data_IF_903583215655
#
_entry.id   IF_903583215655
#
_cell.length_a   1.000
_cell.length_b   1.000
_cell.length_c   1.000
_cell.angle_alpha   90.00
_cell.angle_beta   90.00
_cell.angle_gamma   90.00
#
_symmetry.space_group_name_H-M   'P 1'
#
loop_
_entity.id
_entity.type
_entity.pdbx_description
1 polymer ?
#
# COMPACT_ATOMS: atom_id res chain seq x y z
N UNK A 1 21.61 40.04 -4.23
CA UNK A 1 20.06 39.29 -3.44
C UNK A 1 21.11 37.40 -3.13
N UNK A 2 20.68 37.26 -4.60
CA UNK A 2 21.29 35.52 -4.50
C UNK A 2 22.61 35.93 -3.85
N UNK A 3 23.31 36.07 -4.32
CA UNK A 3 25.24 35.93 -3.52
C UNK A 3 25.09 36.27 -2.04
N UNK A 4 23.93 36.92 -1.02
CA UNK A 4 24.49 36.56 0.24
C UNK A 4 23.58 35.24 0.85
N UNK A 5 22.50 35.39 0.39
CA UNK A 5 21.90 33.89 0.71
C UNK A 5 22.68 32.37 0.31
N UNK A 6 23.46 32.37 -0.33
CA UNK A 6 24.59 31.37 -0.89
C UNK A 6 25.66 31.60 0.29
N UNK A 7 26.62 32.60 0.49
CA UNK A 7 27.33 33.20 1.36
C UNK A 7 26.71 32.95 3.03
N UNK A 8 25.78 33.15 3.42
CA UNK A 8 25.54 32.27 4.79
C UNK A 8 24.85 30.64 5.02
N UNK A 9 24.70 29.96 3.89
CA UNK A 9 24.73 28.46 3.64
C UNK A 9 26.11 28.32 4.22
N UNK A 10 26.77 28.77 3.14
CA UNK A 10 28.60 27.98 3.12
C UNK A 10 29.12 28.68 4.72
N UNK A 11 28.94 29.50 5.54
CA UNK A 11 29.17 29.95 6.71
C UNK A 11 28.76 28.80 7.59
N UNK A 12 27.50 28.64 7.39
CA UNK A 12 26.60 27.67 8.45
C UNK A 12 27.55 26.15 8.36
N UNK A 13 27.36 25.56 7.39
CA UNK A 13 28.10 24.43 6.81
C UNK A 13 29.81 24.40 7.34
N UNK A 14 30.58 25.48 7.10
CA UNK A 14 31.71 25.49 7.40
C UNK A 14 31.91 25.52 9.50
N UNK A 15 30.86 26.34 9.85
CA UNK A 15 30.74 26.24 11.56
C UNK A 15 30.53 24.58 11.94
N UNK A 16 29.73 23.73 10.88
CA UNK A 16 28.88 22.77 11.72
C UNK A 16 30.20 22.05 11.16
N UNK A 17 31.51 22.05 10.24
CA UNK A 17 31.89 20.70 9.98
C UNK A 17 33.32 21.00 11.25
N UNK A 18 33.87 22.58 11.39
CA UNK A 18 34.24 22.57 12.38
C UNK A 18 34.68 22.26 13.73
N UNK A 19 32.80 22.53 14.29
CA UNK A 19 32.13 21.41 15.03
C UNK A 19 32.06 20.02 15.43
N UNK A 20 31.76 19.34 14.51
CA UNK A 20 32.45 18.70 14.02
C UNK A 20 33.66 17.67 14.16
N UNK A 21 34.60 18.52 13.46
CA UNK A 21 36.17 18.46 13.86
C UNK A 21 36.26 18.32 15.47
N UNK A 22 36.13 19.48 15.82
CA UNK A 22 36.57 19.58 17.21
C UNK A 22 36.11 18.76 17.92
N UNK A 23 34.69 18.40 18.33
CA UNK A 23 34.22 16.58 18.79
C UNK A 23 34.80 15.86 18.64
N UNK A 24 35.68 15.52 17.13
CA UNK A 24 36.28 14.23 16.82
C UNK A 24 37.84 14.53 17.26
N UNK A 25 38.63 15.61 17.23
CA UNK A 25 39.71 15.71 18.31
C UNK A 25 39.41 15.56 19.29
N UNK A 26 38.53 15.93 19.88
CA UNK A 26 38.61 15.39 21.35
C UNK A 26 38.05 14.10 22.35
N UNK A 27 38.29 12.98 21.45
CA UNK A 27 38.17 11.70 21.79
C UNK A 27 37.24 11.19 22.30
N UNK A 28 36.09 12.10 22.28
CA UNK A 28 34.35 11.63 22.74
C UNK A 28 34.10 10.36 21.95
N UNK A 29 33.32 9.42 22.22
CA UNK A 29 32.77 8.02 21.71
C UNK A 29 32.70 7.98 20.50
N UNK A 30 33.27 7.82 19.50
CA UNK A 30 33.13 7.80 17.73
C UNK A 30 31.71 7.18 17.55
N UNK A 31 31.41 6.54 18.35
CA UNK A 31 29.69 5.91 18.31
C UNK A 31 28.77 6.61 18.36
N UNK A 32 28.87 7.80 18.97
CA UNK A 32 27.89 9.14 19.40
C UNK A 32 28.20 9.98 18.30
N UNK A 33 29.41 10.04 17.97
CA UNK A 33 29.57 11.26 16.81
C UNK A 33 29.01 10.54 15.63
N UNK A 34 29.13 9.14 14.65
CA UNK A 34 28.45 8.45 13.94
C UNK A 34 27.00 8.78 14.44
N UNK A 35 26.08 8.18 15.09
CA UNK A 35 24.77 8.52 15.95
C UNK A 35 24.21 10.17 15.51
N UNK A 36 25.14 11.01 16.15
CA UNK A 36 24.99 12.12 15.37
C UNK A 36 24.77 12.93 14.05
N UNK A 37 25.90 12.25 13.49
CA UNK A 37 25.86 12.32 11.53
C UNK A 37 24.80 11.58 11.08
N UNK A 38 24.70 10.27 11.53
CA UNK A 38 23.49 9.57 10.92
C UNK A 38 21.88 10.52 10.99
N UNK A 39 21.83 11.31 12.66
CA UNK A 39 20.55 12.34 12.27
C UNK A 39 20.48 13.10 12.01
N UNK A 40 21.80 13.82 11.54
CA UNK A 40 21.56 14.65 10.87
C UNK A 40 21.37 14.74 9.22
N UNK A 41 22.18 14.02 8.79
CA UNK A 41 21.84 13.58 7.50
C UNK A 41 20.39 12.94 7.28
N UNK A 42 19.71 12.56 8.09
CA UNK A 42 18.95 11.59 8.31
C UNK A 42 17.34 13.08 8.04
N UNK A 43 17.58 14.00 9.16
CA UNK A 43 17.16 15.31 9.05
C UNK A 43 17.02 16.25 7.40
N UNK A 44 18.03 16.12 6.83
CA UNK A 44 18.03 16.65 6.04
C UNK A 44 17.81 16.36 4.37
N UNK A 45 16.96 14.77 4.56
CA UNK A 45 16.96 14.07 3.65
C UNK A 45 15.53 14.59 4.00
N UNK A 46 13.88 14.99 3.03
CA UNK A 46 13.00 14.37 2.91
C UNK A 46 12.03 14.09 1.16
N UNK A 47 11.71 13.02 1.91
CA UNK A 47 11.23 11.83 0.82
C UNK A 47 9.55 12.47 0.90
N UNK A 48 9.38 12.90 -0.70
CA UNK A 48 7.57 12.90 -0.78
C UNK A 48 7.60 11.51 -2.07
N UNK A 49 6.36 11.37 -1.62
CA UNK A 49 6.09 10.39 -2.78
C UNK A 49 4.98 10.86 -3.15
N UNK A 50 5.03 10.97 -4.95
CA UNK A 50 3.93 11.24 -5.85
C UNK A 50 3.14 10.22 -6.50
N UNK A 51 1.97 10.24 -6.47
CA UNK A 51 0.93 9.15 -7.00
C UNK A 51 0.26 9.77 -8.53
N UNK A 52 0.74 9.08 -10.15
CA UNK A 52 0.08 9.51 -10.76
C UNK A 52 -1.59 8.90 -11.10
N UNK A 53 -2.15 10.08 -10.64
CA UNK A 53 -3.89 10.04 -11.55
C UNK A 53 -4.47 9.89 -12.47
N UNK A 54 -3.52 9.74 -13.76
CA UNK A 54 -3.82 9.57 -14.98
C UNK A 54 -3.75 7.65 -15.40
N UNK A 55 -4.29 7.24 -14.94
CA UNK A 55 -4.12 5.73 -15.29
C UNK A 55 -4.35 5.83 -17.21
N UNK A 56 -3.04 5.28 -17.27
CA UNK A 56 -2.81 5.10 -19.14
C UNK A 56 -4.23 3.66 -19.76
N UNK A 57 -5.07 3.10 -18.48
CA UNK A 57 -6.06 2.04 -19.09
C UNK A 57 -7.54 3.72 -19.59
N UNK A 58 -7.33 4.80 -18.70
CA UNK A 58 -9.14 5.31 -19.14
C UNK A 58 -8.37 6.44 -20.10
N UNK A 59 -7.00 6.72 -20.49
CA UNK A 59 -6.77 7.44 -21.35
C UNK A 59 -5.55 7.66 -21.69
N UNK A 60 -4.89 6.56 -22.48
CA UNK A 60 -3.43 6.31 -23.34
C UNK A 60 -2.87 7.62 -24.00
N UNK A 61 -3.66 8.72 -23.92
CA UNK A 61 -3.21 10.34 -24.60
C UNK A 61 -3.24 11.46 -23.68
N UNK A 62 -3.78 11.08 -22.36
CA UNK A 62 -3.82 12.26 -21.06
C UNK A 62 -2.23 12.18 -20.41
N UNK A 63 -1.50 13.34 -20.32
CA UNK A 63 -0.27 13.63 -19.93
C UNK A 63 -0.19 12.88 -18.43
N UNK A 64 0.37 12.44 -17.67
CA UNK A 64 0.63 12.04 -16.05
C UNK A 64 0.15 13.17 -15.81
N UNK A 65 -0.32 12.85 -14.83
CA UNK A 65 -0.88 14.25 -13.35
C UNK A 65 -0.31 13.68 -12.14
N UNK A 66 0.72 13.80 -11.60
CA UNK A 66 1.35 14.10 -10.30
C UNK A 66 0.74 14.79 -9.55
N UNK A 67 0.59 13.81 -8.03
CA UNK A 67 -0.03 14.38 -6.61
C UNK A 67 0.45 13.91 -5.78
N UNK A 68 0.80 14.39 -4.38
CA UNK A 68 1.45 13.98 -3.58
C UNK A 68 0.44 13.06 -2.85
N UNK A 69 1.14 12.33 -2.26
CA UNK A 69 0.29 10.75 -1.70
C UNK A 69 -0.37 11.51 -0.35
N UNK A 70 -0.10 12.61 0.27
CA UNK A 70 -0.69 13.24 1.44
C UNK A 70 -1.87 13.61 1.47
N UNK A 71 -1.88 14.25 -0.31
CA UNK A 71 -3.12 15.46 -0.80
C UNK A 71 -4.34 14.12 -1.33
N UNK A 72 -3.86 12.87 -1.61
CA UNK A 72 -4.81 12.32 -1.78
C UNK A 72 -6.06 11.98 -1.49
N UNK A 73 -7.12 11.32 -1.75
CA UNK A 73 -8.65 10.89 -1.26
C UNK A 73 -8.02 9.43 -0.51
N UNK A 74 -9.01 9.53 0.98
CA UNK A 74 -8.60 7.90 1.01
C UNK A 74 -8.41 6.91 0.16
N UNK A 75 -9.22 6.67 -0.63
CA UNK A 75 -9.11 5.56 -1.20
C UNK A 75 -7.97 5.51 -2.49
N UNK A 76 -7.86 7.22 -3.01
CA UNK A 76 -6.55 7.02 -4.23
C UNK A 76 -5.00 6.51 -2.98
N UNK A 77 -4.99 7.45 -1.98
CA UNK A 77 -3.88 6.57 -1.08
C UNK A 77 -4.28 5.19 -0.87
N UNK A 78 -5.10 4.50 -0.61
CA UNK A 78 -4.87 2.93 -0.43
C UNK A 78 -4.16 2.45 -2.01
N UNK A 79 -4.76 2.99 -3.35
CA UNK A 79 -4.44 2.52 -4.11
C UNK A 79 -2.69 2.73 -4.26
N UNK A 80 -2.39 4.00 -4.39
CA UNK A 80 -1.03 4.66 -3.94
C UNK A 80 0.09 3.49 -3.73
N UNK A 81 -1.02 3.25 -2.42
CA UNK A 81 -0.23 2.56 -1.41
C UNK A 81 0.13 0.61 -1.79
N UNK A 82 -1.09 0.00 -2.32
CA UNK A 82 -0.94 -1.15 -2.84
C UNK A 82 -0.18 -0.67 -4.17
N UNK A 83 -0.13 0.02 -5.10
CA UNK A 83 1.09 -0.23 -6.03
C UNK A 83 2.52 0.31 -6.04
N UNK A 84 2.54 0.60 -4.67
CA UNK A 84 3.87 1.12 -4.22
C UNK A 84 4.40 -0.33 -3.67
N UNK A 85 3.59 -0.56 -2.79
CA UNK A 85 4.09 -1.95 -2.31
C UNK A 85 4.46 -3.42 -3.48
N UNK A 86 3.17 -3.29 -4.42
CA UNK A 86 3.49 -4.51 -5.45
C UNK A 86 5.22 -4.10 -6.41
N UNK A 87 4.71 -2.85 -7.07
CA UNK A 87 6.10 -2.47 -7.30
C UNK A 87 7.35 -2.27 -6.65
N UNK A 88 7.60 -2.38 -5.53
CA UNK A 88 8.76 -2.05 -4.67
C UNK A 88 8.81 -4.07 -4.48
N UNK A 89 7.79 -4.92 -4.51
CA UNK A 89 7.97 -5.95 -3.83
C UNK A 89 8.90 -6.91 -5.52
N UNK A 90 8.11 -6.50 -6.35
CA UNK A 90 9.10 -6.83 -8.18
C UNK A 90 10.17 -6.28 -7.92
N UNK A 91 10.50 -5.57 -7.74
CA UNK A 91 12.04 -4.70 -7.58
C UNK A 91 13.29 -5.26 -6.83
N UNK A 92 12.21 -5.96 -5.31
CA UNK A 92 13.20 -6.14 -4.10
C UNK A 92 13.26 -7.95 -4.70
N UNK A 93 12.83 -8.60 -5.31
CA UNK A 93 12.04 -10.16 -5.68
C UNK A 93 12.10 -10.57 -4.09
N UNK A 94 11.26 -9.97 -3.46
CA UNK A 94 10.63 -9.95 -2.11
C UNK A 94 9.25 -10.67 -2.34
N UNK A 95 9.24 -12.49 -1.87
CA UNK A 95 8.50 -13.61 -2.23
C UNK A 95 7.21 -13.99 -0.71
N UNK A 96 7.50 -12.79 0.14
CA UNK A 96 6.69 -13.04 1.72
C UNK A 96 5.37 -12.56 1.20
N UNK A 97 4.43 -13.83 1.98
CA UNK A 97 3.31 -13.48 2.04
C UNK A 97 2.81 -12.26 2.21
N UNK A 98 1.86 -11.70 1.17
CA UNK A 98 0.96 -10.66 1.52
C UNK A 98 -0.34 -10.41 2.19
N UNK A 99 -0.37 -9.95 2.88
CA UNK A 99 -1.79 -9.92 3.90
C UNK A 99 -2.37 -9.07 4.02
N UNK A 100 -3.51 -8.76 3.14
CA UNK A 100 -4.02 -7.17 3.33
C UNK A 100 -5.87 -7.54 3.90
N UNK A 101 -5.96 -6.70 5.14
CA UNK A 101 -7.41 -6.45 5.45
C UNK A 101 -8.10 -5.46 4.84
N UNK A 102 -9.40 -6.21 4.24
CA UNK A 102 -10.38 -5.19 4.00
C UNK A 102 -9.67 -4.09 3.03
N UNK A 103 -8.93 -4.42 1.91
CA UNK A 103 -8.33 -3.48 0.33
C UNK A 103 -9.61 -2.61 0.00
N UNK A 104 -10.57 -2.76 -0.18
CA UNK A 104 -11.90 -2.42 -0.78
C UNK A 104 -12.88 -0.79 0.21
N UNK A 105 -12.02 -0.88 1.81
CA UNK A 105 -12.67 -0.03 2.42
C UNK A 105 -11.98 1.17 1.87
N UNK A 106 -13.44 2.29 1.41
CA UNK A 106 -13.70 3.55 0.85
C UNK A 106 -12.97 3.32 -0.49
N UNK A 107 -13.27 2.38 -1.44
CA UNK A 107 -13.01 2.35 -2.51
C UNK A 107 -14.42 2.01 -3.36
N UNK A 108 -14.60 3.01 -4.32
CA UNK A 108 -15.92 2.55 -5.47
C UNK A 108 -15.86 1.06 -6.32
N UNK A 109 -16.90 0.04 -6.09
CA UNK A 109 -16.77 -0.66 -6.63
C UNK A 109 -16.61 -1.18 -8.52
N UNK A 110 -16.75 0.23 -9.32
CA UNK A 110 -15.91 0.23 -10.70
C UNK A 110 -14.44 0.09 -10.36
N UNK A 111 -14.01 1.24 -9.56
CA UNK A 111 -12.62 0.79 -9.05
C UNK A 111 -11.77 0.04 -8.79
N UNK A 112 -12.87 -1.12 -7.61
CA UNK A 112 -11.87 -2.38 -6.84
C UNK A 112 -11.95 -3.60 -8.60
N UNK A 113 -12.88 -3.41 -9.28
CA UNK A 113 -13.32 -4.52 -9.88
C UNK A 113 -12.01 -4.20 -11.14
N UNK A 114 -11.95 -2.98 -12.07
CA UNK A 114 -11.24 -2.46 -12.65
C UNK A 114 -9.50 -2.77 -12.29
N UNK A 115 -8.84 -2.25 -10.88
CA UNK A 115 -7.89 -1.78 -10.51
C UNK A 115 -7.39 -2.99 -9.27
N UNK A 116 -8.00 -2.98 -8.34
CA UNK A 116 -7.49 -3.88 -7.38
C UNK A 116 -7.66 -5.14 -7.58
N UNK A 117 -8.67 -5.88 -8.09
CA UNK A 117 -8.84 -7.16 -8.64
C UNK A 117 -7.71 -7.73 -10.00
N UNK A 118 -7.68 -6.67 -10.59
CA UNK A 118 -6.52 -6.93 -11.68
C UNK A 118 -5.07 -7.17 -10.74
N UNK A 119 -4.72 -6.21 -10.12
CA UNK A 119 -3.41 -6.08 -9.24
C UNK A 119 -3.16 -7.51 -8.27
N UNK A 120 -4.16 -7.92 -7.72
CA UNK A 120 -4.52 -8.47 -6.66
C UNK A 120 -4.18 -10.21 -7.60
N UNK A 121 -4.92 -10.32 -9.05
CA UNK A 121 -4.85 -11.54 -9.91
C UNK A 121 -2.81 -11.56 -10.34
N UNK A 122 -2.46 -10.49 -10.73
CA UNK A 122 -0.75 -10.33 -10.64
C UNK A 122 0.04 -10.93 -9.80
N UNK A 123 -0.71 -10.26 -8.57
CA UNK A 123 0.62 -10.39 -7.58
C UNK A 123 0.37 -12.12 -6.76
N UNK A 124 -0.59 -12.56 -7.18
CA UNK A 124 -0.82 -13.93 -6.53
C UNK A 124 -0.21 -15.00 -7.52
N UNK A 125 0.41 -14.92 -8.76
CA UNK A 125 1.14 -15.30 -9.70
C UNK A 125 2.74 -15.72 -9.27
N UNK A 126 3.15 -14.70 -8.14
CA UNK A 126 4.42 -14.48 -7.61
C UNK A 126 4.44 -14.64 -6.09
N UNK A 127 3.58 -14.64 -5.33
CA UNK A 127 3.66 -14.84 -3.91
C UNK A 127 2.07 -15.03 -3.85
N UNK A 128 1.91 -15.64 -2.39
CA UNK A 128 1.07 -16.28 -1.56
C UNK A 128 0.39 -14.59 -0.64
N UNK A 129 -0.77 -14.20 -1.32
CA UNK A 129 -1.77 -13.68 -0.65
C UNK A 129 -2.93 -14.04 0.01
N UNK A 130 -3.30 -13.29 1.05
CA UNK A 130 -4.00 -13.74 1.88
C UNK A 130 -4.80 -12.28 2.09
N UNK A 131 -6.27 -12.45 2.25
CA UNK A 131 -7.11 -11.32 2.35
C UNK A 131 -8.22 -11.42 2.80
N UNK A 132 -8.35 -11.07 4.04
CA UNK A 132 -9.81 -10.34 4.82
C UNK A 132 -10.72 -9.19 3.93
N UNK A 133 -11.78 -10.14 3.23
CA UNK A 133 -12.72 -8.76 2.62
C UNK A 133 -14.50 -9.69 2.79
N UNK A 134 -15.25 -8.41 2.81
CA UNK A 134 -16.63 -8.69 3.01
C UNK A 134 -17.17 -8.31 1.17
N UNK A 135 -16.68 -8.43 0.76
CA UNK A 135 -16.35 -7.60 -0.66
C UNK A 135 -16.89 -8.33 -1.88
N UNK A 136 -17.80 -8.75 -2.18
CA UNK A 136 -18.22 -9.96 -3.24
C UNK A 136 -17.69 -9.73 -4.86
N UNK A 137 -16.99 -8.41 -4.94
CA UNK A 137 -16.40 -8.73 -6.10
C UNK A 137 -14.93 -8.69 -6.16
N UNK A 138 -14.32 -8.36 -4.99
CA UNK A 138 -12.92 -8.93 -4.38
C UNK A 138 -13.21 -10.83 -4.47
N UNK A 139 -13.87 -11.23 -4.04
CA UNK A 139 -13.89 -13.23 -3.53
C UNK A 139 -14.16 -13.38 -5.10
N UNK A 140 -15.25 -12.93 -5.87
CA UNK A 140 -15.77 -13.85 -7.01
C UNK A 140 -14.39 -13.51 -8.48
N UNK A 141 -13.66 -12.49 -8.10
CA UNK A 141 -13.14 -11.83 -9.13
C UNK A 141 -11.48 -12.07 -9.13
N UNK A 142 -11.06 -12.04 -8.01
CA UNK A 142 -9.61 -11.93 -7.73
C UNK A 142 -8.94 -13.69 -7.70
N UNK A 143 -10.25 -14.17 -8.56
CA UNK A 143 -9.72 -16.10 -8.96
C UNK A 143 -8.68 -16.31 -7.86
N UNK A 144 -9.17 -16.37 -6.29
CA UNK A 144 -8.45 -17.11 -5.51
C UNK A 144 -8.73 -18.91 -5.74
N UNK A 145 -7.67 -19.07 -4.86
CA UNK A 145 -7.18 -20.42 -4.74
C UNK A 145 -8.39 -21.27 -3.77
N UNK A 146 -8.12 -20.61 -2.61
CA UNK A 146 -9.08 -21.13 -1.33
C UNK A 146 -9.96 -19.99 -0.93
N UNK A 147 -11.23 -20.29 -0.76
CA UNK A 147 -12.02 -19.14 0.20
C UNK A 147 -11.60 -20.07 1.91
N UNK A 148 -12.31 -19.40 2.77
CA UNK A 148 -12.36 -19.25 3.97
C UNK A 148 -13.44 -18.78 4.44
N UNK A 149 -14.89 -19.35 4.98
CA UNK A 149 -15.83 -18.19 5.33
C UNK A 149 -15.51 -18.29 6.82
N UNK A 150 -15.37 -16.84 7.47
CA UNK A 150 -15.46 -16.78 8.98
C UNK A 150 -16.79 -16.02 9.40
N UNK A 151 -17.41 -17.21 10.18
CA UNK A 151 -18.04 -16.43 11.18
C UNK A 151 -18.16 -16.16 12.77
N UNK A 152 -19.06 -15.06 13.81
CA UNK A 152 -18.73 -14.88 14.51
C UNK A 152 -19.90 -14.82 15.16
N UNK A 153 -20.24 -14.85 17.03
CA UNK A 153 -21.59 -14.40 17.57
C UNK A 153 -21.22 -13.65 18.54
N UNK A 154 -19.98 -12.38 18.41
CA UNK A 154 -19.77 -11.37 19.08
C UNK A 154 -18.72 -12.06 20.50
N UNK A 155 -18.70 -12.85 20.62
CA UNK A 155 -17.78 -13.69 21.93
C UNK A 155 -16.57 -14.39 20.85
N UNK A 156 -17.03 -15.26 19.87
CA UNK A 156 -15.88 -15.32 19.61
C UNK A 156 -15.64 -15.93 17.43
N UNK A 157 -15.26 -16.26 16.87
CA UNK A 157 -15.27 -16.45 15.46
C UNK A 157 -14.97 -17.71 15.17
N UNK A 158 -15.24 -18.38 14.27
CA UNK A 158 -14.43 -19.69 13.98
C UNK A 158 -14.64 -19.51 12.33
N UNK A 159 -13.85 -20.62 11.99
CA UNK A 159 -14.44 -21.22 10.05
C UNK A 159 -15.28 -22.00 10.22
N UNK A 160 -16.38 -21.45 9.65
CA UNK A 160 -17.32 -22.32 8.98
C UNK A 160 -17.81 -23.24 8.14
N UNK A 161 -16.78 -22.84 6.99
CA UNK A 161 -16.18 -23.83 5.78
C UNK A 161 -15.29 -23.42 5.10
N UNK A 162 -14.27 -24.12 4.16
CA UNK A 162 -13.35 -23.91 3.36
C UNK A 162 -13.68 -25.22 2.44
N UNK A 163 -13.28 -24.35 0.65
CA UNK A 163 -13.06 -24.63 -0.28
C UNK A 163 -12.53 -23.82 -1.58
N UNK A 164 -12.86 -24.12 -2.82
CA UNK A 164 -12.54 -23.89 -3.87
C UNK A 164 -13.67 -22.66 -3.96
N UNK A 165 -13.47 -21.46 -5.16
CA UNK A 165 -14.66 -20.96 -5.34
C UNK A 165 -15.59 -21.53 -6.38
N UNK A 166 -15.42 -22.68 -7.18
CA UNK A 166 -16.58 -23.19 -8.00
C UNK A 166 -17.29 -24.22 -7.22
N UNK A 167 -16.93 -24.24 -6.11
CA UNK A 167 -17.66 -25.56 -5.25
C UNK A 167 -18.89 -24.74 -4.86
N UNK A 168 -20.30 -25.78 -5.03
CA UNK A 168 -21.47 -25.45 -5.20
C UNK A 168 -21.96 -24.53 -3.48
N UNK A 169 -21.26 -25.49 -3.00
CA UNK A 169 -21.22 -24.73 -1.12
C UNK A 169 -20.67 -23.66 -1.02
N UNK A 170 -19.65 -23.54 -1.59
CA UNK A 170 -19.04 -22.12 -1.33
C UNK A 170 -19.83 -21.07 -2.26
N UNK A 171 -19.90 -21.78 -3.48
CA UNK A 171 -20.57 -20.49 -4.12
C UNK A 171 -22.23 -19.72 -3.81
N UNK A 172 -22.71 -20.91 -2.81
CA UNK A 172 -23.97 -20.46 -2.24
C UNK A 172 -23.86 -19.46 -1.01
N UNK A 173 -22.98 -19.99 -0.55
CA UNK A 173 -22.20 -18.97 0.95
C UNK A 173 -22.48 -17.44 0.55
N UNK A 174 -21.01 -17.52 -0.41
CA UNK A 174 -20.87 -16.00 -0.83
C UNK A 174 -21.99 -15.00 -1.72
N UNK A 175 -23.56 -16.15 -2.65
CA UNK A 175 -24.13 -15.44 -2.96
C UNK A 175 -25.38 -14.80 -1.45
N UNK A 176 -24.82 -15.68 -0.47
CA UNK A 176 -25.98 -15.54 0.30
C UNK A 176 -25.88 -14.28 1.85
N UNK A 177 -24.15 -14.42 1.67
CA UNK A 177 -23.58 -13.73 2.62
C UNK A 177 -23.01 -12.22 2.35
N UNK A 178 -22.64 -12.23 0.96
CA UNK A 178 -22.07 -10.89 0.50
C UNK A 178 -23.02 -10.41 -0.66
N UNK A 179 -24.22 -11.12 -1.13
CA UNK A 179 -24.88 -10.09 -2.11
C UNK A 179 -26.30 -10.15 -1.24
N UNK A 180 -26.76 -10.88 -0.36
CA UNK A 180 -27.68 -10.69 0.24
C UNK A 180 -29.24 -11.65 0.14
N UNK A 181 -28.25 -12.69 -0.85
CA UNK A 181 -29.10 -13.85 -0.85
C UNK A 181 -29.86 -13.41 -2.80
N UNK A 182 -30.16 -14.67 -2.88
CA UNK A 182 -30.88 -15.00 -4.20
C UNK A 182 -31.93 -13.91 -4.81
N UNK A 183 -32.07 -13.46 -4.04
CA UNK A 183 -33.53 -12.63 -3.93
C UNK A 183 -33.85 -11.36 -4.46
N UNK A 184 -32.29 -10.90 -3.97
CA UNK A 184 -31.58 -9.65 -4.06
C UNK A 184 -31.72 -8.79 -5.86
N UNK A 185 -31.23 -10.20 -6.12
CA UNK A 185 -31.24 -10.21 -7.80
C UNK A 185 -32.31 -10.02 -8.39
N UNK A 186 -33.22 -10.31 -7.89
CA UNK A 186 -34.72 -10.72 -8.75
C UNK A 186 -35.70 -9.53 -8.24
N UNK A 187 -35.27 -8.47 -7.44
CA UNK A 187 -36.01 -7.50 -7.59
C UNK A 187 -35.59 -6.21 -8.12
N UNK A 188 -34.74 -6.78 -8.85
CA UNK A 188 -33.78 -5.39 -9.65
C UNK A 188 -33.91 -5.69 -11.22
#
# INVERSE_FOLDING_TARGET
VEDGVYQIQKEEEINLIEEIMDELLNEKNVSEIIMYLQSYITEMETFDLEFNLNSKETNQKAAPLYKNVKLLSLGQKVVAMLSFVLGYSDYSNDFTPFIVDQPEDNLDNQYIYKNLVKQLRDIKLKRQVIIATHNATIVTNARADQIILMESDYRKGWVETTGYPNEKRIKKHIINYLEGGIDSFRHK
#
